data_IF_294003647361
#
_entry.id   IF_294003647361
#
_cell.length_a   1.000
_cell.length_b   1.000
_cell.length_c   1.000
_cell.angle_alpha   90.00
_cell.angle_beta   90.00
_cell.angle_gamma   90.00
#
_symmetry.space_group_name_H-M   'P 1'
#
loop_
_entity.id
_entity.type
_entity.pdbx_description
1 polymer ?
#
# COMPACT_ATOMS: atom_id res chain seq x y z
N UNK A 1 45.62 36.65 30.30
CA UNK A 1 44.76 37.23 29.26
C UNK A 1 43.63 35.69 29.73
N UNK A 2 43.44 34.94 30.11
CA UNK A 2 42.18 34.21 30.01
C UNK A 2 41.53 33.18 31.34
N UNK A 3 42.51 34.36 32.64
CA UNK A 3 41.76 34.31 33.80
C UNK A 3 40.63 35.07 34.39
N UNK A 4 40.43 36.54 33.48
CA UNK A 4 38.86 37.15 33.01
C UNK A 4 37.97 35.93 32.65
N UNK A 5 38.26 34.93 32.38
CA UNK A 5 37.41 33.87 31.44
C UNK A 5 37.12 32.69 32.49
N UNK A 6 37.82 32.04 33.57
CA UNK A 6 38.12 31.63 34.18
C UNK A 6 36.24 30.85 33.93
N UNK A 7 35.60 31.73 34.69
CA UNK A 7 33.97 31.26 34.91
C UNK A 7 33.32 30.73 34.07
N UNK A 8 33.95 31.31 32.86
CA UNK A 8 33.32 30.77 31.70
C UNK A 8 33.70 29.46 30.67
N UNK A 9 34.91 29.42 31.08
CA UNK A 9 35.97 27.88 30.67
C UNK A 9 35.18 26.69 31.75
N UNK A 10 35.23 26.77 32.82
CA UNK A 10 34.53 26.44 34.05
C UNK A 10 33.13 25.32 33.34
N UNK A 11 32.39 26.79 33.30
CA UNK A 11 31.15 26.45 32.63
C UNK A 11 31.18 25.37 31.31
N UNK A 12 31.85 26.02 30.43
CA UNK A 12 31.24 25.51 29.15
C UNK A 12 31.87 24.01 29.60
N UNK A 13 33.27 23.91 30.24
CA UNK A 13 33.63 22.39 30.38
C UNK A 13 32.76 21.43 30.95
N UNK A 14 32.12 21.96 32.22
CA UNK A 14 30.70 21.16 32.99
C UNK A 14 29.56 20.81 32.32
N UNK A 15 29.45 21.66 31.17
CA UNK A 15 28.03 21.56 30.22
C UNK A 15 28.22 21.27 29.28
N UNK A 16 29.39 20.43 28.56
CA UNK A 16 29.74 20.10 27.39
C UNK A 16 29.86 18.33 27.19
N UNK A 17 28.96 17.83 26.61
CA UNK A 17 28.64 16.59 26.43
C UNK A 17 29.55 15.71 25.93
N UNK A 18 30.83 16.50 24.90
CA UNK A 18 31.67 15.55 24.16
C UNK A 18 32.81 15.42 24.68
N UNK A 19 33.25 14.55 24.62
CA UNK A 19 34.30 14.05 25.96
C UNK A 19 35.90 14.91 25.06
N UNK A 20 36.56 14.78 23.80
CA UNK A 20 37.34 15.75 23.31
C UNK A 20 36.82 17.37 23.57
N UNK A 21 35.94 17.76 23.38
CA UNK A 21 35.21 18.78 23.24
C UNK A 21 36.02 19.45 24.73
N UNK A 22 35.23 18.70 25.64
CA UNK A 22 35.11 18.45 27.20
C UNK A 22 36.69 18.97 27.66
N UNK A 23 37.85 17.99 26.84
CA UNK A 23 38.86 18.18 27.26
C UNK A 23 39.99 19.40 27.39
N UNK A 24 39.50 19.97 26.10
CA UNK A 24 40.21 21.31 25.61
C UNK A 24 39.55 22.19 26.62
N UNK A 25 38.35 22.47 27.08
CA UNK A 25 37.54 23.12 28.16
C UNK A 25 38.83 23.17 29.74
N UNK A 26 38.59 22.23 29.79
CA UNK A 26 39.71 21.41 31.00
C UNK A 26 41.14 22.38 31.08
N UNK A 27 41.68 22.47 29.65
CA UNK A 27 42.82 22.51 29.40
C UNK A 27 43.35 24.02 29.61
N UNK A 28 42.24 24.80 29.07
CA UNK A 28 42.28 26.44 29.05
C UNK A 28 41.66 26.89 30.47
N UNK A 29 40.91 26.00 30.95
CA UNK A 29 40.49 26.54 32.51
C UNK A 29 41.49 25.78 33.23
N UNK A 30 42.24 25.27 32.98
CA UNK A 30 43.72 25.30 33.97
C UNK A 30 44.67 26.02 33.63
N UNK A 31 44.91 26.42 32.60
CA UNK A 31 45.82 27.70 32.24
C UNK A 31 45.07 28.70 32.73
N UNK A 32 43.90 29.29 33.00
CA UNK A 32 43.45 30.35 33.15
C UNK A 32 43.46 30.67 34.88
N UNK A 33 43.86 29.19 35.55
CA UNK A 33 43.76 29.41 37.06
C UNK A 33 45.66 29.15 37.75
N UNK A 34 45.96 29.67 36.78
CA UNK A 34 47.74 29.62 36.68
C UNK A 34 48.81 28.41 36.53
N UNK A 35 48.19 27.27 36.14
CA UNK A 35 48.98 26.27 35.52
C UNK A 35 49.37 26.87 34.28
N UNK A 36 50.85 26.09 34.00
CA UNK A 36 51.75 26.76 32.61
C UNK A 36 51.04 25.54 31.92
N UNK A 37 51.43 26.38 30.59
CA UNK A 37 51.29 25.82 29.04
C UNK A 37 51.67 24.47 29.19
N UNK A 38 53.23 24.46 29.58
CA UNK A 38 54.10 23.16 29.59
C UNK A 38 52.99 22.06 30.63
N UNK A 39 52.84 22.41 31.53
CA UNK A 39 52.47 21.34 32.79
C UNK A 39 51.34 20.98 32.58
N UNK A 40 50.27 21.95 31.78
CA UNK A 40 48.53 21.41 31.17
C UNK A 40 48.93 20.88 29.88
N UNK A 41 49.91 20.93 29.19
CA UNK A 41 50.27 19.97 27.90
C UNK A 41 50.69 18.78 28.55
N UNK A 42 51.50 18.54 29.24
CA UNK A 42 51.51 17.24 30.19
C UNK A 42 50.23 17.03 30.59
N UNK A 43 49.86 17.54 31.44
CA UNK A 43 48.71 16.78 32.28
C UNK A 43 47.51 16.29 31.56
N UNK A 44 46.98 16.48 30.09
CA UNK A 44 46.08 16.61 29.30
C UNK A 44 46.77 16.04 28.18
N UNK A 45 48.06 15.30 28.45
CA UNK A 45 48.48 14.56 27.09
C UNK A 45 48.60 15.00 25.76
N UNK A 46 48.69 16.27 25.57
CA UNK A 46 48.70 16.68 24.02
C UNK A 46 49.89 17.89 23.80
N UNK A 47 50.46 18.02 22.99
CA UNK A 47 51.76 19.01 22.21
C UNK A 47 51.47 20.21 23.01
N UNK A 48 52.45 20.94 23.73
CA UNK A 48 52.28 22.45 23.78
C UNK A 48 52.10 23.63 23.08
N UNK A 49 52.11 23.09 21.75
CA UNK A 49 51.26 23.70 20.33
C UNK A 49 50.30 23.56 20.18
N UNK A 50 49.21 22.14 20.89
CA UNK A 50 48.17 22.83 20.92
C UNK A 50 46.99 23.54 21.72
N UNK A 51 47.88 23.58 23.08
CA UNK A 51 47.37 24.13 24.22
C UNK A 51 47.40 25.58 23.62
N UNK A 52 48.48 26.06 22.73
CA UNK A 52 48.74 27.38 22.30
C UNK A 52 47.28 27.73 21.17
N UNK A 53 47.43 26.66 20.32
CA UNK A 53 46.13 26.46 19.40
C UNK A 53 45.16 26.82 19.92
N UNK A 54 44.20 25.95 20.80
CA UNK A 54 43.42 26.13 21.65
C UNK A 54 43.40 27.83 22.71
N UNK A 55 43.85 28.19 22.41
CA UNK A 55 44.03 29.81 23.53
C UNK A 55 43.94 30.79 22.24
N UNK A 56 44.66 30.50 21.51
CA UNK A 56 44.25 31.28 20.11
C UNK A 56 43.17 31.65 19.68
N UNK A 57 42.35 29.89 19.21
CA UNK A 57 41.42 29.85 19.17
C UNK A 57 39.81 30.41 20.21
N UNK A 58 40.23 30.23 21.13
CA UNK A 58 39.58 30.63 22.09
C UNK A 58 39.03 32.27 22.43
N UNK A 59 40.50 32.91 22.18
CA UNK A 59 40.89 34.30 22.08
C UNK A 59 39.82 34.75 21.17
N UNK A 60 39.76 34.77 19.94
CA UNK A 60 38.88 34.89 18.28
C UNK A 60 37.82 34.21 18.66
N UNK A 61 37.29 33.07 19.03
CA UNK A 61 35.81 32.45 18.55
C UNK A 61 35.17 32.49 20.10
N UNK A 62 35.72 32.96 21.06
CA UNK A 62 35.88 31.74 22.21
C UNK A 62 34.74 30.91 22.44
N UNK A 63 34.95 29.89 21.34
CA UNK A 63 34.36 28.34 21.43
C UNK A 63 35.50 27.47 20.58
N UNK A 64 35.18 26.42 21.25
CA UNK A 64 36.51 25.14 21.11
C UNK A 64 35.49 23.74 20.86
N UNK A 65 34.32 23.84 20.41
CA UNK A 65 33.41 22.67 19.70
C UNK A 65 33.95 22.65 18.22
N UNK A 66 33.60 21.09 17.67
CA UNK A 66 34.47 21.06 16.88
C UNK A 66 33.61 21.24 15.52
N UNK A 67 34.25 22.17 14.49
CA UNK A 67 33.32 22.59 13.29
C UNK A 67 32.84 21.55 12.94
N UNK A 68 31.75 21.56 11.83
CA UNK A 68 31.80 20.44 11.26
C UNK A 68 32.37 20.21 9.70
N UNK A 69 33.23 19.04 9.57
CA UNK A 69 33.82 18.45 8.88
C UNK A 69 33.33 18.87 7.14
N UNK A 70 33.59 19.19 6.30
CA UNK A 70 33.34 18.95 5.06
C UNK A 70 33.09 17.63 4.06
N UNK A 71 31.63 17.72 4.24
CA UNK A 71 31.65 16.28 3.56
C UNK A 71 32.08 15.36 2.71
N UNK A 72 32.23 14.21 2.03
CA UNK A 72 31.69 14.14 0.24
C UNK A 72 30.76 15.44 -0.52
N UNK A 73 31.49 15.64 -1.31
CA UNK A 73 30.75 16.08 -2.36
C UNK A 73 29.26 15.64 -2.49
N UNK A 74 28.01 16.31 -2.70
CA UNK A 74 26.55 15.23 -2.82
C UNK A 74 26.69 14.86 -4.39
N UNK A 75 26.31 13.54 -4.38
CA UNK A 75 26.37 12.75 -5.67
C UNK A 75 25.48 13.45 -7.08
N UNK A 76 24.86 14.35 -6.19
CA UNK A 76 24.06 15.54 -7.55
C UNK A 76 24.21 16.80 -7.04
N UNK A 77 24.29 17.63 -8.53
CA UNK A 77 24.19 18.83 -8.30
C UNK A 77 22.97 19.35 -8.35
N UNK A 78 22.49 20.55 -7.95
CA UNK A 78 21.51 21.28 -8.19
C UNK A 78 20.89 21.11 -9.72
N UNK A 79 21.47 21.20 -10.66
CA UNK A 79 20.94 21.42 -12.04
C UNK A 79 20.50 19.41 -12.31
N UNK A 80 21.17 18.51 -11.67
CA UNK A 80 20.98 17.11 -11.58
C UNK A 80 19.69 16.93 -10.93
N UNK A 81 19.18 17.36 -9.62
CA UNK A 81 18.11 17.36 -9.06
C UNK A 81 17.15 18.09 -10.01
N UNK A 82 17.10 19.50 -10.14
CA UNK A 82 16.16 19.53 -10.85
C UNK A 82 15.74 18.93 -12.37
N UNK A 83 16.70 18.00 -13.11
CA UNK A 83 16.28 17.01 -14.02
C UNK A 83 15.88 15.64 -13.31
N UNK A 84 16.38 15.72 -12.43
CA UNK A 84 15.61 14.42 -11.87
C UNK A 84 14.07 14.75 -11.02
N UNK A 85 13.71 15.39 -10.91
CA UNK A 85 12.23 16.24 -10.52
C UNK A 85 11.31 15.91 -12.02
N UNK A 86 11.85 17.11 -12.91
CA UNK A 86 11.76 17.03 -14.16
C UNK A 86 11.20 15.31 -14.79
N UNK A 87 12.56 14.66 -15.05
CA UNK A 87 11.68 13.26 -15.37
C UNK A 87 10.81 12.93 -14.81
N UNK A 88 10.75 12.78 -13.03
CA UNK A 88 9.94 12.23 -12.14
C UNK A 88 8.46 12.77 -12.85
N UNK A 89 8.35 14.12 -12.89
CA UNK A 89 7.19 15.05 -13.08
C UNK A 89 6.41 14.56 -14.46
N UNK A 90 7.75 14.28 -15.70
CA UNK A 90 6.96 13.75 -16.54
C UNK A 90 6.81 12.25 -16.84
N UNK A 91 7.27 11.36 -15.94
CA UNK A 91 7.16 10.26 -15.54
C UNK A 91 6.97 9.42 -17.24
N UNK A 92 7.70 9.84 -18.23
CA UNK A 92 7.69 9.45 -19.46
C UNK A 92 9.06 8.46 -19.79
N UNK A 93 9.62 7.67 -19.14
CA UNK A 93 10.82 6.50 -19.59
C UNK A 93 11.43 6.60 -20.56
N UNK A 94 9.93 6.16 -21.60
CA UNK A 94 10.38 6.17 -23.04
C UNK A 94 10.73 7.22 -24.04
N UNK A 95 10.22 8.51 -23.62
CA UNK A 95 10.97 9.27 -24.09
C UNK A 95 12.45 9.71 -23.78
N UNK A 96 12.88 9.38 -23.06
CA UNK A 96 14.27 8.97 -22.49
C UNK A 96 15.20 7.77 -23.07
N UNK A 97 14.50 6.65 -23.69
CA UNK A 97 15.35 5.90 -24.43
C UNK A 97 15.10 4.59 -23.02
N UNK A 98 14.34 4.53 -22.17
CA UNK A 98 14.19 3.58 -21.24
C UNK A 98 13.01 2.80 -21.64
N UNK A 99 12.91 1.55 -21.95
CA UNK A 99 12.27 0.56 -22.20
C UNK A 99 11.24 0.62 -20.19
N UNK A 100 10.58 1.51 -19.91
CA UNK A 100 9.88 1.12 -18.67
C UNK A 100 8.56 1.66 -18.52
N UNK A 101 7.51 1.54 -17.94
CA UNK A 101 5.71 2.20 -18.00
C UNK A 101 6.15 3.67 -16.76
N UNK A 102 7.24 3.58 -15.97
CA UNK A 102 7.30 4.70 -14.75
C UNK A 102 8.66 4.62 -14.51
N UNK A 103 9.32 5.83 -13.78
CA UNK A 103 10.82 5.96 -13.27
C UNK A 103 10.56 4.95 -11.86
N UNK A 104 11.41 4.28 -11.37
CA UNK A 104 11.89 3.64 -10.61
C UNK A 104 13.97 3.85 -10.35
N UNK A 105 14.21 3.51 -9.31
CA UNK A 105 16.03 4.27 -8.88
C UNK A 105 16.88 2.96 -9.68
N UNK A 106 15.75 2.23 -10.36
CA UNK A 106 16.93 1.24 -11.51
C UNK A 106 16.63 2.00 -12.70
N UNK A 107 15.75 2.23 -13.21
CA UNK A 107 15.69 2.92 -14.12
C UNK A 107 16.49 4.64 -14.52
N UNK A 108 15.99 5.24 -13.31
CA UNK A 108 16.98 6.59 -13.39
C UNK A 108 18.38 6.11 -13.46
N UNK A 109 19.17 5.26 -12.59
CA UNK A 109 20.33 4.59 -12.48
C UNK A 109 20.72 4.30 -14.28
N UNK A 110 19.91 3.78 -14.83
CA UNK A 110 19.92 3.66 -16.54
C UNK A 110 20.13 4.51 -17.05
N UNK A 111 19.59 5.91 -16.82
CA UNK A 111 19.50 6.53 -17.29
C UNK A 111 20.66 7.85 -17.20
N UNK A 112 20.73 7.79 -15.98
CA UNK A 112 22.35 8.21 -15.91
C UNK A 112 23.65 7.21 -16.26
N UNK A 113 23.53 6.12 -16.02
CA UNK A 113 24.85 5.53 -16.50
C UNK A 113 24.43 5.63 -18.19
N UNK A 114 23.75 5.86 -18.82
CA UNK A 114 23.64 6.00 -20.22
C UNK A 114 24.30 7.93 -20.79
N UNK A 115 24.23 8.72 -19.80
CA UNK A 115 24.61 9.69 -19.66
C UNK A 115 26.21 9.78 -19.38
N UNK A 116 26.57 8.77 -18.72
CA UNK A 116 28.34 8.89 -18.42
C UNK A 116 28.01 8.84 -16.57
N UNK A 117 27.05 8.84 -16.35
CA UNK A 117 27.36 9.05 -14.45
C UNK A 117 26.66 7.73 -13.97
N UNK A 118 28.21 7.41 -13.18
CA UNK A 118 27.60 6.15 -12.28
C UNK A 118 27.41 6.47 -10.45
N UNK A 119 26.10 5.84 -10.58
CA UNK A 119 25.75 6.28 -9.69
C UNK A 119 24.72 5.11 -8.73
N UNK A 120 24.22 4.65 -7.64
CA UNK A 120 23.63 4.04 -6.72
C UNK A 120 22.33 4.04 -6.74
N UNK A 121 21.47 2.91 -7.17
CA UNK A 121 19.76 2.73 -6.46
C UNK A 121 20.02 3.92 -5.06
N UNK A 122 20.80 3.21 -4.22
CA UNK A 122 20.42 3.72 -2.93
C UNK A 122 20.54 5.45 -2.75
N UNK A 123 21.95 5.65 -4.04
CA UNK A 123 21.70 7.07 -4.01
C UNK A 123 21.16 7.93 -4.29
N UNK A 124 19.93 7.52 -5.34
CA UNK A 124 19.03 8.29 -6.47
C UNK A 124 18.10 8.19 -5.09
N UNK A 125 17.61 6.98 -4.32
CA UNK A 125 16.51 6.66 -3.59
C UNK A 125 16.47 7.83 -2.33
N UNK A 126 17.96 7.74 -1.37
CA UNK A 126 18.48 9.08 -1.12
C UNK A 126 17.77 10.64 -1.01
N UNK A 127 18.33 10.93 -2.09
CA UNK A 127 18.10 12.11 -3.15
C UNK A 127 16.83 12.36 -3.25
N UNK A 128 15.71 11.40 -3.74
CA UNK A 128 14.92 11.38 -4.17
C UNK A 128 13.49 11.73 -2.78
N UNK A 129 14.23 11.16 -1.85
CA UNK A 129 13.66 11.80 -0.42
C UNK A 129 14.03 12.30 0.56
N UNK A 130 15.24 13.05 0.02
CA UNK A 130 15.67 14.18 0.36
C UNK A 130 15.06 15.96 -0.20
N UNK A 131 14.60 15.31 -1.45
CA UNK A 131 13.66 16.11 -2.48
C UNK A 131 12.28 16.32 -2.19
N UNK A 132 11.79 14.98 -1.14
CA UNK A 132 10.58 14.99 -0.83
C UNK A 132 9.40 14.50 -1.16
N UNK A 133 10.26 13.42 -2.58
CA UNK A 133 9.75 12.51 -3.50
C UNK A 133 8.90 11.35 -2.43
N UNK A 134 7.83 10.49 -2.67
CA UNK A 134 6.93 9.89 -2.14
C UNK A 134 7.28 8.52 -3.25
N UNK A 135 7.71 7.54 -2.66
CA UNK A 135 7.33 5.95 -3.17
C UNK A 135 6.03 5.63 -3.00
N UNK A 136 5.36 5.66 -3.60
CA UNK A 136 4.08 5.32 -3.60
C UNK A 136 3.53 4.58 -4.60
N UNK A 137 1.87 3.34 -4.77
CA UNK A 137 1.93 2.52 -5.58
C UNK A 137 0.85 3.40 -6.52
N UNK A 138 1.24 3.18 -8.17
CA UNK A 138 0.32 4.31 -9.08
C UNK A 138 -1.44 3.19 -8.73
N UNK A 139 -1.99 4.74 -9.32
CA UNK A 139 -3.62 4.84 -9.33
C UNK A 139 -3.62 4.55 -10.79
N UNK A 140 -5.18 4.01 -10.94
CA UNK A 140 -5.59 4.23 -12.31
C UNK A 140 -6.32 5.61 -12.13
N UNK A 141 -6.60 6.66 -13.00
CA UNK A 141 -7.03 7.45 -13.08
C UNK A 141 -7.99 7.49 -14.44
N UNK A 142 -9.33 7.24 -13.43
CA UNK A 142 -10.54 6.93 -14.30
C UNK A 142 -10.90 8.20 -14.83
N UNK A 143 -11.19 7.81 -16.60
CA UNK A 143 -11.87 9.10 -17.36
C UNK A 143 -12.88 9.69 -16.86
N UNK A 144 -13.50 11.21 -16.79
CA UNK A 144 -14.71 11.98 -16.38
C UNK A 144 -15.41 11.32 -16.25
N UNK A 145 -15.85 10.89 -17.59
CA UNK A 145 -17.08 10.50 -17.91
C UNK A 145 -18.08 8.92 -17.32
N UNK A 146 -16.33 8.32 -16.49
CA UNK A 146 -16.47 6.97 -16.01
C UNK A 146 -17.04 7.07 -14.67
N UNK A 147 -16.94 8.57 -14.23
CA UNK A 147 -16.88 8.82 -12.75
C UNK A 147 -18.45 9.90 -12.97
N UNK A 148 -18.68 10.40 -13.91
CA UNK A 148 -20.07 10.46 -13.83
C UNK A 148 -21.19 9.12 -14.05
N UNK A 149 -20.56 8.23 -14.53
CA UNK A 149 -21.42 7.08 -14.14
C UNK A 149 -21.39 6.40 -12.77
N UNK A 150 -20.64 6.41 -12.04
CA UNK A 150 -20.11 5.99 -10.66
C UNK A 150 -21.05 6.84 -10.16
N UNK A 151 -21.00 8.22 -9.67
CA UNK A 151 -21.98 9.42 -9.48
C UNK A 151 -23.68 8.93 -9.49
N UNK A 152 -23.95 8.69 -10.90
CA UNK A 152 -25.67 7.93 -11.23
C UNK A 152 -25.51 7.14 -10.34
N UNK A 153 -24.68 5.90 -10.29
CA UNK A 153 -25.09 5.04 -9.56
C UNK A 153 -25.29 4.78 -8.10
N UNK A 154 -24.29 5.40 -7.41
CA UNK A 154 -24.04 6.06 -6.31
C UNK A 154 -25.68 6.84 -5.89
N UNK A 155 -25.95 7.69 -6.35
CA UNK A 155 -27.26 8.21 -6.20
C UNK A 155 -28.21 7.65 -6.39
N UNK A 156 -28.57 6.55 -7.40
CA UNK A 156 -29.49 5.64 -7.68
C UNK A 156 -29.30 4.50 -6.19
N UNK A 157 -28.20 4.15 -5.98
CA UNK A 157 -28.39 3.19 -4.85
C UNK A 157 -28.59 4.00 -3.68
N UNK A 158 -28.87 5.12 -3.33
CA UNK A 158 -28.78 5.70 -2.03
C UNK A 158 -30.07 6.18 -2.35
N UNK A 159 -30.82 6.51 -3.20
CA UNK A 159 -32.64 6.44 -3.41
C UNK A 159 -32.94 4.63 -3.34
N UNK A 160 -32.46 4.04 -3.59
CA UNK A 160 -32.82 1.96 -3.25
C UNK A 160 -32.59 2.18 -1.73
N UNK A 161 -31.70 2.32 -1.19
CA UNK A 161 -31.33 2.27 0.40
C UNK A 161 -32.72 2.71 0.92
N UNK A 162 -32.75 3.84 0.66
CA UNK A 162 -33.67 4.94 1.40
C UNK A 162 -35.40 4.52 1.40
N UNK A 163 -35.63 3.67 0.46
CA UNK A 163 -36.96 2.75 -0.17
C UNK A 163 -36.89 1.32 0.62
N UNK A 164 -35.38 0.79 1.19
CA UNK A 164 -35.54 -0.38 1.80
C UNK A 164 -36.29 -0.75 2.82
N UNK A 165 -36.66 -2.26 2.95
CA UNK A 165 -37.83 -1.85 3.90
C UNK A 165 -37.20 -3.77 4.46
N UNK A 166 -38.29 -4.05 5.58
CA UNK A 166 -37.59 -5.57 6.05
C UNK A 166 -38.21 -6.63 5.43
N UNK A 167 -38.54 -6.59 3.89
CA UNK A 167 -39.14 -7.77 3.56
C UNK A 167 -38.63 -7.39 1.91
N UNK A 168 -37.78 -6.57 1.72
CA UNK A 168 -36.51 -6.37 0.86
C UNK A 168 -34.80 -6.87 0.69
N UNK A 169 -34.61 -8.32 0.09
CA UNK A 169 -33.30 -8.32 0.39
C UNK A 169 -32.90 -7.53 -0.56
N UNK A 170 -31.43 -6.42 0.14
CA UNK A 170 -29.98 -5.96 -0.76
C UNK A 170 -29.20 -6.62 -0.99
N UNK A 171 -28.68 -7.59 -1.83
CA UNK A 171 -27.40 -7.80 -2.34
C UNK A 171 -26.78 -7.42 -3.55
N UNK A 172 -25.37 -8.08 -3.13
CA UNK A 172 -24.56 -7.88 -4.26
C UNK A 172 -23.96 -9.28 -4.78
N UNK A 173 -23.90 -9.10 -6.24
CA UNK A 173 -23.72 -10.21 -6.83
C UNK A 173 -22.21 -10.47 -7.96
N UNK A 174 -21.21 -10.86 -7.70
CA UNK A 174 -20.10 -11.32 -8.59
C UNK A 174 -19.77 -12.84 -8.74
N UNK A 175 -18.87 -13.02 -9.75
CA UNK A 175 -18.43 -14.09 -10.21
C UNK A 175 -16.80 -14.04 -10.31
N UNK A 176 -15.95 -14.99 -9.12
CA UNK A 176 -14.60 -15.29 -9.58
C UNK A 176 -14.57 -16.54 -10.36
N UNK A 177 -13.19 -16.89 -11.37
CA UNK A 177 -12.81 -18.36 -11.71
C UNK A 177 -11.74 -18.54 -10.30
N UNK A 178 -12.18 -19.98 -9.74
CA UNK A 178 -11.29 -20.59 -8.75
C UNK A 178 -10.18 -21.81 -9.32
N UNK A 179 -9.61 -21.53 -9.13
CA UNK A 179 -8.53 -22.78 -9.62
C UNK A 179 -7.47 -24.07 -9.07
N UNK A 180 -7.41 -25.07 -9.57
CA UNK A 180 -6.74 -26.35 -8.05
C UNK A 180 -5.42 -25.24 -8.33
N UNK A 181 -4.67 -25.07 -9.11
CA UNK A 181 -3.19 -24.48 -9.05
C UNK A 181 -3.00 -23.55 -7.70
N UNK A 182 -2.20 -23.39 -6.72
CA UNK A 182 -2.47 -21.91 -5.74
C UNK A 182 -1.64 -20.71 -6.34
N UNK A 183 -2.43 -19.45 -6.16
CA UNK A 183 -1.86 -18.45 -6.42
C UNK A 183 -0.45 -18.08 -4.98
N UNK A 184 0.44 -17.54 -5.44
CA UNK A 184 1.32 -17.01 -4.81
C UNK A 184 0.51 -16.19 -4.21
N UNK A 185 0.10 -16.38 -2.23
CA UNK A 185 -0.11 -15.40 -1.18
C UNK A 185 1.55 -15.41 -0.30
N UNK A 186 0.92 -13.59 0.36
CA UNK A 186 1.55 -13.73 1.24
C UNK A 186 1.88 -14.78 2.33
N UNK A 187 2.94 -14.69 3.82
CA UNK A 187 3.45 -15.62 4.71
C UNK A 187 4.45 -15.63 5.03
N UNK A 188 4.22 -16.34 7.06
CA UNK A 188 5.92 -16.05 7.27
C UNK A 188 6.39 -16.98 7.10
N UNK A 189 7.78 -16.93 7.64
CA UNK A 189 8.60 -18.01 7.42
C UNK A 189 9.94 -17.62 7.90
N UNK A 190 10.34 -18.68 8.66
CA UNK A 190 12.07 -18.73 9.21
C UNK A 190 12.97 -18.79 8.26
N UNK A 191 12.85 -19.46 7.24
CA UNK A 191 13.60 -19.71 6.08
C UNK A 191 13.52 -18.61 5.18
N UNK A 192 14.49 -18.49 4.36
CA UNK A 192 15.10 -17.17 3.32
C UNK A 192 14.04 -17.24 2.03
N UNK A 193 12.77 -18.39 2.20
CA UNK A 193 11.96 -18.09 0.71
C UNK A 193 10.94 -19.05 1.58
N UNK A 194 9.54 -18.50 1.43
CA UNK A 194 7.98 -19.20 1.68
C UNK A 194 7.77 -20.13 0.92
N UNK A 195 8.05 -21.21 0.66
CA UNK A 195 7.74 -22.29 -0.17
C UNK A 195 6.08 -23.05 0.32
N UNK A 196 5.70 -22.94 -1.14
CA UNK A 196 4.11 -23.34 -1.41
C UNK A 196 4.53 -25.06 -2.44
N UNK A 197 4.21 -26.05 -2.07
CA UNK A 197 4.30 -27.12 -2.81
C UNK A 197 3.27 -27.44 -3.98
N UNK A 198 3.50 -27.35 -4.97
CA UNK A 198 2.35 -27.80 -6.23
C UNK A 198 3.11 -28.80 -6.85
N UNK A 199 1.87 -30.15 -6.63
CA UNK A 199 2.00 -31.17 -6.88
C UNK A 199 1.69 -31.26 -8.58
N UNK A 200 1.10 -30.64 -9.06
CA UNK A 200 0.75 -30.79 -10.94
C UNK A 200 0.08 -29.60 -11.71
N UNK A 201 0.42 -29.57 -12.72
CA UNK A 201 0.74 -28.92 -13.99
C UNK A 201 -0.92 -28.49 -14.49
N UNK A 202 -2.00 -29.40 -14.35
CA UNK A 202 -3.04 -29.53 -15.01
C UNK A 202 -4.16 -28.53 -14.13
N UNK A 203 -4.66 -27.28 -14.36
CA UNK A 203 -5.14 -26.57 -14.06
C UNK A 203 -6.45 -26.79 -13.98
N UNK A 204 -7.64 -27.38 -13.37
CA UNK A 204 -8.87 -27.20 -13.38
C UNK A 204 -9.61 -25.78 -12.93
N UNK A 205 -10.52 -25.62 -13.48
CA UNK A 205 -11.32 -24.04 -12.84
C UNK A 205 -12.75 -24.38 -12.74
N UNK A 206 -13.11 -23.91 -11.96
CA UNK A 206 -14.24 -23.98 -11.17
C UNK A 206 -14.87 -21.88 -11.25
N UNK A 207 -16.30 -21.94 -11.72
CA UNK A 207 -17.08 -20.60 -11.93
C UNK A 207 -17.48 -20.83 -10.43
N UNK A 208 -17.48 -19.80 -9.74
CA UNK A 208 -17.90 -19.55 -8.46
C UNK A 208 -18.72 -18.52 -8.59
N UNK A 209 -20.06 -18.57 -8.12
CA UNK A 209 -21.06 -17.52 -7.80
C UNK A 209 -21.15 -16.85 -6.72
N UNK A 210 -21.49 -16.01 -6.49
CA UNK A 210 -21.32 -15.17 -4.64
C UNK A 210 -22.42 -14.22 -4.78
N UNK A 211 -23.15 -14.39 -3.48
CA UNK A 211 -24.10 -13.04 -3.53
C UNK A 211 -23.91 -12.57 -1.81
N UNK A 212 -23.66 -11.22 -1.52
CA UNK A 212 -23.67 -10.96 -0.37
C UNK A 212 -24.73 -9.69 0.13
N UNK A 213 -25.20 -9.89 1.38
CA UNK A 213 -25.83 -8.75 1.90
C UNK A 213 -24.90 -8.03 2.86
N UNK A 214 -24.42 -6.53 2.30
CA UNK A 214 -23.22 -6.05 3.28
C UNK A 214 -24.19 -5.48 4.62
N UNK A 215 -25.54 -5.00 4.46
CA UNK A 215 -26.12 -4.97 6.00
C UNK A 215 -25.65 -6.22 7.11
N UNK A 216 -26.37 -7.77 6.63
CA UNK A 216 -26.82 -8.74 7.92
C UNK A 216 -25.56 -9.63 7.51
N UNK A 217 -24.98 -9.61 6.87
CA UNK A 217 -23.66 -10.46 6.34
C UNK A 217 -24.08 -11.67 6.12
N UNK A 218 -25.18 -12.03 5.47
CA UNK A 218 -25.66 -13.04 5.25
C UNK A 218 -25.12 -13.38 3.52
N UNK A 219 -24.19 -14.49 3.12
CA UNK A 219 -24.24 -14.80 2.07
C UNK A 219 -24.66 -16.12 1.33
N UNK A 220 -24.17 -16.07 -0.17
CA UNK A 220 -24.68 -17.57 -0.82
C UNK A 220 -23.47 -17.60 -2.09
N UNK A 221 -23.13 -18.82 -1.43
CA UNK A 221 -22.04 -19.40 -2.57
C UNK A 221 -22.56 -20.40 -3.87
N UNK A 222 -22.21 -20.61 -4.60
CA UNK A 222 -22.02 -21.70 -5.89
C UNK A 222 -20.67 -21.85 -6.49
N UNK A 223 -20.66 -22.91 -6.77
CA UNK A 223 -19.04 -23.65 -7.76
C UNK A 223 -19.91 -24.42 -8.60
N UNK A 224 -19.47 -24.42 -9.91
CA UNK A 224 -19.74 -25.22 -11.00
C UNK A 224 -19.09 -25.12 -11.86
N UNK A 225 -18.84 -26.01 -12.73
CA UNK A 225 -17.76 -26.97 -13.71
C UNK A 225 -18.64 -26.67 -15.24
N UNK A 226 -19.59 -25.99 -14.95
CA UNK A 226 -20.60 -25.84 -16.33
C UNK A 226 -20.45 -24.75 -17.50
N UNK A 227 -20.90 -24.10 -17.65
CA UNK A 227 -21.01 -23.20 -18.89
C UNK A 227 -21.68 -21.84 -18.35
N UNK A 228 -21.54 -20.57 -17.73
CA UNK A 228 -21.31 -19.58 -16.99
C UNK A 228 -22.83 -19.07 -17.07
N UNK A 229 -23.93 -18.85 -18.40
CA UNK A 229 -25.14 -18.98 -18.44
C UNK A 229 -26.22 -19.84 -17.61
N UNK A 230 -26.04 -21.34 -17.91
CA UNK A 230 -27.11 -22.01 -17.64
C UNK A 230 -25.88 -22.16 -15.41
N UNK A 231 -25.31 -22.20 -14.86
CA UNK A 231 -24.56 -22.08 -14.14
C UNK A 231 -25.41 -21.06 -13.11
N UNK A 232 -25.92 -19.60 -13.75
CA UNK A 232 -25.90 -18.20 -13.39
C UNK A 232 -27.35 -18.68 -12.99
N UNK A 233 -28.24 -19.53 -13.82
CA UNK A 233 -29.82 -19.80 -13.78
C UNK A 233 -30.03 -20.29 -12.28
N UNK A 234 -29.08 -21.46 -11.95
CA UNK A 234 -29.19 -22.70 -11.26
C UNK A 234 -28.70 -21.53 -9.73
N UNK A 235 -27.80 -20.52 -9.59
CA UNK A 235 -27.58 -20.04 -8.69
C UNK A 235 -28.69 -19.23 -8.20
N UNK A 236 -29.66 -18.07 -9.51
CA UNK A 236 -30.41 -17.67 -9.28
C UNK A 236 -31.86 -18.20 -8.74
N UNK A 237 -32.25 -19.40 -8.97
CA UNK A 237 -33.08 -20.55 -8.18
C UNK A 237 -32.70 -20.67 -6.82
N UNK A 238 -31.32 -20.85 -6.71
CA UNK A 238 -30.99 -21.32 -5.22
C UNK A 238 -31.15 -19.57 -4.36
N UNK A 239 -30.83 -18.60 -4.91
CA UNK A 239 -31.17 -17.29 -4.10
C UNK A 239 -32.04 -17.37 -3.85
N UNK A 240 -33.34 -17.44 -4.73
CA UNK A 240 -34.80 -16.78 -4.60
C UNK A 240 -35.71 -17.93 -3.46
N UNK A 241 -34.94 -18.92 -3.54
CA UNK A 241 -35.46 -20.01 -2.67
C UNK A 241 -34.77 -19.99 -1.34
N UNK A 242 -33.62 -19.58 -0.85
CA UNK A 242 -32.61 -18.69 0.17
C UNK A 242 -33.87 -17.37 0.64
N UNK A 243 -34.28 -16.90 0.10
CA UNK A 243 -35.01 -15.80 0.14
C UNK A 243 -36.58 -15.61 -0.19
N UNK A 244 -36.96 -17.10 0.10
CA UNK A 244 -38.44 -16.93 -0.61
C UNK A 244 -39.41 -15.96 0.79
N UNK A 245 -39.17 -15.78 2.00
CA UNK A 245 -39.57 -14.85 2.70
C UNK A 245 -39.73 -13.34 2.25
N UNK A 246 -38.82 -13.21 1.55
CA UNK A 246 -38.81 -11.91 1.09
C UNK A 246 -40.12 -11.47 -0.12
N UNK A 247 -40.11 -10.27 -0.49
CA UNK A 247 -40.99 -9.65 -1.01
C UNK A 247 -39.98 -9.66 -2.30
N UNK A 248 -39.20 -8.73 -2.30
CA UNK A 248 -38.75 -9.06 -3.64
C UNK A 248 -36.88 -8.53 -3.20
N UNK A 249 -35.86 -9.35 -4.13
CA UNK A 249 -34.44 -9.52 -3.87
C UNK A 249 -34.04 -8.21 -4.98
N UNK A 250 -33.60 -7.26 -4.54
CA UNK A 250 -32.41 -6.63 -5.36
C UNK A 250 -31.06 -6.97 -4.91
N UNK A 251 -31.03 -7.28 -6.64
CA UNK A 251 -29.28 -7.86 -7.17
C UNK A 251 -28.80 -6.94 -7.81
N UNK A 252 -27.30 -6.68 -6.94
CA UNK A 252 -26.64 -5.41 -7.84
C UNK A 252 -25.32 -6.38 -8.63
N UNK A 253 -24.85 -5.61 -9.38
CA UNK A 253 -24.23 -6.42 -10.32
C UNK A 253 -23.33 -5.98 -11.57
N UNK A 254 -22.57 -6.25 -12.26
CA UNK A 254 -21.80 -5.83 -13.53
C UNK A 254 -22.41 -6.07 -14.38
N UNK A 255 -21.81 -5.25 -15.81
CA UNK A 255 -22.61 -5.47 -16.49
C UNK A 255 -22.26 -6.76 -17.96
N UNK A 256 -21.72 -7.22 -17.40
CA UNK A 256 -21.35 -8.53 -18.03
C UNK A 256 -22.37 -9.33 -19.06
N UNK A 257 -21.96 -9.35 -20.08
CA UNK A 257 -22.53 -10.24 -20.86
C UNK A 257 -23.88 -11.25 -20.73
N UNK A 258 -23.11 -11.80 -20.03
CA UNK A 258 -23.91 -13.48 -19.60
C UNK A 258 -25.45 -12.80 -18.47
N UNK A 259 -25.75 -12.20 -18.32
CA UNK A 259 -26.64 -11.32 -17.09
C UNK A 259 -27.41 -10.81 -18.49
N UNK A 260 -27.13 -10.55 -19.86
CA UNK A 260 -28.12 -10.00 -20.61
C UNK A 260 -28.83 -11.53 -21.67
N UNK A 261 -28.18 -12.78 -21.53
CA UNK A 261 -28.23 -13.70 -22.45
C UNK A 261 -29.76 -14.36 -21.89
N UNK A 262 -30.45 -14.92 -23.38
CA UNK A 262 -31.85 -15.30 -23.47
C UNK A 262 -32.04 -16.01 -22.12
N UNK A 263 -31.13 -17.05 -21.98
CA UNK A 263 -31.12 -17.98 -20.69
C UNK A 263 -31.67 -17.68 -19.17
N UNK A 264 -30.63 -16.31 -18.28
CA UNK A 264 -31.01 -15.36 -17.84
C UNK A 264 -32.51 -14.59 -17.96
N UNK A 265 -32.56 -13.85 -18.79
CA UNK A 265 -34.00 -13.42 -19.07
C UNK A 265 -35.01 -13.87 -19.13
N UNK A 266 -35.40 -15.51 -19.50
CA UNK A 266 -36.37 -16.40 -18.90
C UNK A 266 -36.10 -17.14 -17.49
N UNK A 267 -35.62 -17.13 -16.77
CA UNK A 267 -35.09 -17.34 -15.33
C UNK A 267 -35.60 -16.07 -14.69
N UNK A 268 -35.67 -14.57 -15.06
CA UNK A 268 -35.89 -13.61 -14.28
C UNK A 268 -37.56 -13.60 -14.76
N UNK A 269 -38.18 -13.78 -16.01
CA UNK A 269 -39.31 -14.24 -16.02
C UNK A 269 -40.17 -15.07 -14.90
N UNK A 270 -39.62 -16.02 -14.84
CA UNK A 270 -40.02 -17.13 -13.80
C UNK A 270 -39.88 -16.72 -12.51
N UNK A 271 -38.99 -15.77 -12.16
CA UNK A 271 -38.55 -15.25 -10.47
C UNK A 271 -38.94 -13.52 -10.41
N UNK A 272 -40.11 -12.90 -10.55
CA UNK A 272 -40.66 -11.64 -10.67
C UNK A 272 -40.05 -10.72 -9.36
N UNK A 273 -39.59 -11.60 -8.72
CA UNK A 273 -39.05 -10.61 -7.49
C UNK A 273 -37.49 -10.01 -7.29
N UNK A 274 -36.79 -11.18 -8.15
CA UNK A 274 -36.22 -10.80 -8.42
C UNK A 274 -35.52 -9.48 -9.25
N UNK A 275 -35.29 -8.50 -8.65
CA UNK A 275 -34.85 -7.03 -9.19
C UNK A 275 -33.33 -7.47 -9.62
N UNK A 276 -32.74 -7.25 -10.85
CA UNK A 276 -31.40 -6.89 -11.04
C UNK A 276 -31.24 -4.93 -11.20
N UNK A 277 -30.46 -4.82 -10.49
CA UNK A 277 -29.84 -3.50 -10.31
C UNK A 277 -28.08 -3.21 -11.39
N UNK A 278 -27.50 -2.89 -12.23
CA UNK A 278 -26.25 -3.05 -12.77
C UNK A 278 -25.98 -1.32 -12.27
N UNK A 279 -24.53 -1.96 -11.49
CA UNK A 279 -23.20 -1.04 -11.09
C UNK A 279 -22.94 -0.39 -12.33
N UNK A 280 -22.24 0.79 -11.72
CA UNK A 280 -21.10 1.40 -13.35
C UNK A 280 -20.11 0.86 -13.79
N UNK A 281 -20.05 0.69 -14.93
CA UNK A 281 -19.08 0.30 -15.90
C UNK A 281 -17.43 -0.20 -14.90
N UNK A 282 -16.65 -0.78 -14.94
CA UNK A 282 -15.40 -0.73 -14.60
C UNK A 282 -15.37 -0.47 -13.13
N UNK A 283 -16.46 -0.40 -12.28
CA UNK A 283 -16.04 0.21 -10.96
C UNK A 283 -16.35 -1.44 -9.83
N UNK A 284 -15.19 -2.50 -9.84
CA UNK A 284 -15.25 -3.43 -8.67
C UNK A 284 -15.35 -3.19 -7.26
N UNK A 285 -14.48 -1.98 -7.20
CA UNK A 285 -14.07 -1.26 -6.11
C UNK A 285 -15.62 -1.00 -5.16
N UNK A 286 -16.80 -0.77 -5.54
CA UNK A 286 -17.98 -0.47 -5.56
C UNK A 286 -18.62 -1.32 -4.53
N UNK A 287 -18.30 -3.03 -5.27
CA UNK A 287 -18.97 -4.44 -5.32
C UNK A 287 -18.51 -4.89 -3.84
N UNK A 288 -19.50 -5.17 -2.69
CA UNK A 288 -18.99 -5.84 -1.97
C UNK A 288 -18.41 -7.71 -1.83
N UNK A 289 -19.26 -8.08 -2.69
CA UNK A 289 -18.95 -9.03 -3.03
C UNK A 289 -17.57 -9.63 -3.83
N UNK A 290 -16.84 -8.58 -4.53
CA UNK A 290 -15.56 -8.49 -5.08
C UNK A 290 -14.38 -8.81 -3.72
N UNK A 291 -15.11 -7.77 -2.51
CA UNK A 291 -14.36 -7.72 -1.32
C UNK A 291 -13.99 -9.22 -0.87
N UNK A 292 -15.05 -10.11 -0.91
CA UNK A 292 -15.71 -10.96 -0.08
C UNK A 292 -14.46 -12.23 -0.90
N UNK A 293 -14.39 -11.92 -2.25
CA UNK A 293 -13.37 -12.35 -3.49
C UNK A 293 -11.89 -12.75 -3.06
N UNK A 294 -11.59 -11.29 -2.63
CA UNK A 294 -10.54 -11.04 -2.14
C UNK A 294 -9.96 -11.44 -0.83
N UNK A 295 -11.22 -11.37 0.39
CA UNK A 295 -10.90 -12.33 1.11
C UNK A 295 -10.61 -13.82 1.41
N UNK A 296 -11.85 -14.62 0.41
CA UNK A 296 -11.60 -15.80 0.20
C UNK A 296 -10.63 -16.31 -0.67
N UNK A 297 -9.70 -15.21 -1.46
CA UNK A 297 -8.38 -15.67 -1.86
C UNK A 297 -7.43 -15.81 -1.22
N UNK A 298 -7.43 -14.60 -0.03
CA UNK A 298 -6.33 -14.83 0.94
C UNK A 298 -6.19 -15.69 1.89
N UNK A 299 -7.60 -15.73 2.22
CA UNK A 299 -7.77 -16.54 3.49
C UNK A 299 -7.80 -18.10 3.15
N UNK A 300 -7.99 -18.67 1.84
CA UNK A 300 -8.46 -20.02 1.42
C UNK A 300 -7.67 -20.09 0.58
N UNK A 301 -8.22 -19.79 -0.82
CA UNK A 301 -7.75 -20.40 -2.16
C UNK A 301 -6.43 -20.01 -2.38
N UNK A 302 -5.31 -18.89 -1.49
CA UNK A 302 -3.88 -18.23 -1.91
C UNK A 302 -3.12 -19.37 -1.20
N UNK A 303 -1.86 -19.95 -1.90
CA UNK A 303 -1.00 -20.82 -1.23
C UNK A 303 -1.61 -22.47 -0.76
N UNK A 304 -2.92 -22.79 -1.78
CA UNK A 304 -3.57 -24.15 -1.39
C UNK A 304 -3.78 -24.65 -2.77
N UNK A 305 -3.04 -25.88 -2.67
CA UNK A 305 -3.42 -26.38 -3.74
C UNK A 305 -4.73 -27.49 -3.66
N UNK A 306 -5.69 -27.89 -4.59
CA UNK A 306 -6.39 -28.81 -4.84
C UNK A 306 -6.24 -30.35 -6.30
N UNK A 307 -6.96 -31.19 -5.66
CA UNK A 307 -6.63 -32.05 -6.11
C UNK A 307 -7.44 -32.26 -7.36
N UNK A 308 -8.83 -31.62 -7.22
CA UNK A 308 -9.83 -31.73 -8.89
C UNK A 308 -10.34 -30.45 -8.67
N UNK A 309 -11.31 -30.06 -9.18
CA UNK A 309 -12.15 -28.91 -9.10
C UNK A 309 -13.74 -29.48 -8.87
N UNK A 310 -13.49 -31.07 -8.21
CA UNK A 310 -14.71 -31.06 -7.55
C UNK A 310 -14.22 -30.95 -5.92
N UNK A 311 -12.77 -31.36 -5.85
CA UNK A 311 -12.13 -31.00 -4.21
C UNK A 311 -11.90 -29.47 -3.79
N UNK A 312 -12.03 -28.83 -5.07
CA UNK A 312 -11.90 -27.43 -4.71
C UNK A 312 -13.27 -26.86 -4.19
N UNK A 313 -14.49 -27.33 -4.92
CA UNK A 313 -15.60 -26.65 -4.98
C UNK A 313 -16.17 -27.04 -3.24
N UNK A 314 -16.09 -28.66 -3.09
CA UNK A 314 -16.46 -29.01 -2.21
C UNK A 314 -16.06 -28.53 -0.41
N UNK A 315 -14.50 -28.10 -0.53
CA UNK A 315 -13.74 -27.44 0.56
C UNK A 315 -14.16 -25.95 0.28
N UNK A 316 -14.51 -25.31 -1.10
CA UNK A 316 -14.69 -23.71 -0.88
C UNK A 316 -16.31 -23.41 -0.03
N UNK A 317 -17.07 -24.72 -1.02
CA UNK A 317 -18.53 -24.41 -0.08
C UNK A 317 -17.93 -24.53 1.63
N UNK A 318 -17.62 -25.51 1.99
CA UNK A 318 -17.73 -25.50 3.59
C UNK A 318 -16.81 -24.59 4.61
N UNK A 319 -15.70 -23.70 3.38
CA UNK A 319 -15.02 -22.72 3.97
C UNK A 319 -16.18 -21.02 4.72
N UNK A 320 -16.74 -21.61 3.03
CA UNK A 320 -17.74 -20.20 2.85
C UNK A 320 -18.65 -20.67 4.23
N UNK A 321 -19.33 -21.35 4.26
CA UNK A 321 -20.29 -21.75 5.33
C UNK A 321 -19.96 -21.43 7.13
N UNK A 322 -18.75 -21.35 6.86
CA UNK A 322 -17.72 -21.14 8.32
C UNK A 322 -17.98 -19.87 8.92
N UNK A 323 -18.04 -19.18 8.05
CA UNK A 323 -17.45 -17.89 8.30
C UNK A 323 -18.99 -16.90 9.07
N UNK A 324 -18.95 -16.48 10.09
CA UNK A 324 -19.78 -15.72 10.71
C UNK A 324 -20.54 -14.45 9.81
N UNK A 325 -21.83 -14.14 9.83
CA UNK A 325 -21.90 -12.58 9.46
C UNK A 325 -21.06 -11.72 9.57
N UNK A 326 -21.09 -11.36 11.07
CA UNK A 326 -19.94 -10.55 11.46
C UNK A 326 -18.71 -10.13 10.80
N UNK A 327 -18.26 -11.30 10.69
CA UNK A 327 -17.01 -11.29 9.74
C UNK A 327 -17.28 -11.04 8.31
N UNK A 328 -18.11 -11.53 7.81
CA UNK A 328 -18.57 -11.19 6.34
C UNK A 328 -18.89 -9.82 6.37
N UNK A 329 -19.75 -8.78 6.89
CA UNK A 329 -19.62 -7.66 7.35
C UNK A 329 -18.93 -6.95 7.40
N UNK A 330 -17.34 -7.15 7.79
CA UNK A 330 -16.41 -6.56 8.45
C UNK A 330 -15.75 -6.81 7.27
N UNK A 331 -15.89 -7.21 6.35
CA UNK A 331 -15.22 -7.41 4.64
C UNK A 331 -15.58 -6.76 3.80
N UNK A 332 -17.37 -6.84 3.38
CA UNK A 332 -18.31 -6.23 2.58
C UNK A 332 -18.49 -4.97 3.14
N UNK A 333 -17.44 -4.20 3.19
CA UNK A 333 -17.70 -2.80 3.13
C UNK A 333 -18.50 -2.10 2.31
N UNK A 334 -19.22 -1.16 2.47
CA UNK A 334 -19.77 -0.12 1.30
C UNK A 334 -18.96 0.84 2.05
N UNK A 335 -17.71 1.38 2.56
CA UNK A 335 -16.81 2.69 2.33
C UNK A 335 -16.79 2.83 0.95
N UNK A 336 -15.89 2.00 0.25
CA UNK A 336 -16.31 2.63 -1.51
C UNK A 336 -17.13 3.19 -1.95
N UNK A 337 -18.47 3.13 -2.15
CA UNK A 337 -19.35 4.02 -2.26
C UNK A 337 -19.89 4.78 -1.46
N UNK A 338 -19.34 5.11 -0.22
CA UNK A 338 -19.44 5.87 0.94
C UNK A 338 -18.00 7.35 0.15
N UNK A 339 -17.03 6.60 0.05
CA UNK A 339 -15.98 7.48 -0.04
C UNK A 339 -16.00 8.22 -1.87
N UNK A 340 -17.07 7.72 -2.42
CA UNK A 340 -17.36 8.43 -4.26
C UNK A 340 -18.57 9.45 -3.75
N UNK A 341 -18.69 9.37 -2.48
CA UNK A 341 -19.51 11.06 -2.00
C UNK A 341 -18.72 11.86 -1.34
N UNK A 342 -17.08 11.22 -1.24
CA UNK A 342 -16.89 12.74 -0.25
C UNK A 342 -15.36 12.68 -1.20
N UNK A 343 -15.40 12.56 -2.17
CA UNK A 343 -14.83 13.53 -3.78
C UNK A 343 -15.28 14.86 -4.48
N UNK A 344 -16.30 15.16 -3.11
CA UNK A 344 -17.26 15.82 -3.75
C UNK A 344 -16.92 17.66 -2.68
N UNK A 345 -15.30 17.70 -3.10
CA UNK A 345 -14.67 19.09 -2.66
C UNK A 345 -13.39 19.13 -3.80
#
# INVERSE_FOLDING_TARGET
MLEEDEPLLRQRAKDCKNAEEKIRYYALHAVSVGDSVTDTADRFLVERQTIHEWINRWNEEKDLSNKPKPGKPPAFTDEEKKELKDLIDENNPQKHGINAGIWDCTELRRYYLMRGKTVSEETIRITLKAMGAHYVKAQHEYREAEYEKQREFVLQFLKDIGKLTDDIALLFEDEMSACTVPRKGYGWTFNERLITRTIERNKERVNCFGVTNPITGERIQMSSIIAKAPALVKFLDKVDARYRNMKEIWIYLDNGPVHKSKLVKKCLEKHPRIKLRFTSPYSPDINPQEQIWNYDRKKFLNNNQFVNAKQLSMKLSWFVRRLKPDVVKSVASLIPIEALLSFQV
#
